data_IF_474305072642
#
_entry.id   IF_474305072642
#
_cell.length_a   1.000
_cell.length_b   1.000
_cell.length_c   1.000
_cell.angle_alpha   90.00
_cell.angle_beta   90.00
_cell.angle_gamma   90.00
#
_symmetry.space_group_name_H-M   'P 1'
#
loop_
_entity.id
_entity.type
_entity.pdbx_description
1 polymer ?
#
# COMPACT_ATOMS: atom_id res chain seq x y z
N UNK A 1 -12.87 2.09 7.32
CA UNK A 1 -11.31 1.42 6.42
C UNK A 1 -11.93 0.07 5.88
N UNK A 2 -11.66 0.49 4.45
CA UNK A 2 -11.65 -0.39 3.49
C UNK A 2 -10.73 -2.05 3.62
N UNK A 3 -11.08 -3.32 4.16
CA UNK A 3 -10.31 -4.40 4.44
C UNK A 3 -9.87 -4.42 2.77
N UNK A 4 -10.64 -4.71 1.79
CA UNK A 4 -10.35 -4.84 0.84
C UNK A 4 -9.26 -4.19 0.09
N UNK A 5 -8.97 -2.53 0.35
CA UNK A 5 -8.33 -1.93 -0.11
C UNK A 5 -6.92 -2.12 0.39
N UNK A 6 -7.03 -2.30 1.58
CA UNK A 6 -5.66 -2.50 2.50
C UNK A 6 -5.56 -3.97 2.04
N UNK A 7 -6.39 -4.77 2.17
CA UNK A 7 -5.57 -6.37 1.64
C UNK A 7 -4.81 -6.26 -0.06
N UNK A 8 -5.50 -5.28 -0.87
CA UNK A 8 -5.00 -5.35 -2.11
C UNK A 8 -3.56 -4.47 -2.34
N UNK A 9 -3.19 -3.49 -0.80
CA UNK A 9 -2.24 -3.37 -0.78
C UNK A 9 -1.04 -4.43 -0.55
N UNK A 10 -1.45 -4.69 0.25
CA UNK A 10 -0.63 -5.91 0.82
C UNK A 10 -0.10 -7.12 -0.29
N UNK A 11 -1.32 -7.64 -0.69
CA UNK A 11 -0.94 -8.67 -1.76
C UNK A 11 -0.09 -8.26 -3.28
N UNK A 12 -0.54 -6.97 -3.85
CA UNK A 12 0.22 -6.05 -4.64
C UNK A 12 1.98 -6.30 -4.52
N UNK A 13 1.71 -5.57 -2.81
CA UNK A 13 3.21 -5.14 -2.45
C UNK A 13 4.27 -6.41 -2.43
N UNK A 14 3.51 -7.62 -1.82
CA UNK A 14 4.01 -9.10 -1.62
C UNK A 14 4.61 -9.20 -3.15
N UNK A 15 3.03 -9.68 -3.95
CA UNK A 15 3.57 -10.30 -5.04
C UNK A 15 4.62 -9.23 -5.93
N UNK A 16 4.90 -7.98 -5.65
CA UNK A 16 6.34 -7.13 -6.49
C UNK A 16 7.39 -7.52 -5.88
N UNK A 17 7.29 -7.64 -4.45
CA UNK A 17 8.37 -8.34 -3.55
C UNK A 17 9.07 -9.77 -4.17
N UNK A 18 7.91 -10.49 -4.49
CA UNK A 18 8.37 -12.10 -4.92
C UNK A 18 8.66 -11.62 -6.20
N UNK A 19 8.39 -11.55 -7.31
CA UNK A 19 8.60 -11.24 -8.60
C UNK A 19 9.67 -10.70 -8.82
N UNK A 20 10.32 -9.59 -7.26
CA UNK A 20 11.77 -8.71 -7.43
C UNK A 20 13.07 -10.14 -6.98
N UNK A 21 12.51 -10.93 -6.39
CA UNK A 21 13.08 -11.66 -5.55
C UNK A 21 14.30 -11.66 -4.44
N UNK A 22 13.30 -9.75 -3.85
CA UNK A 22 13.96 -8.56 -3.34
C UNK A 22 13.34 -8.07 -2.23
N UNK A 23 13.46 -7.71 -1.03
CA UNK A 23 12.49 -6.72 -0.68
C UNK A 23 12.27 -7.11 0.74
N UNK A 24 11.11 -6.07 0.84
CA UNK A 24 10.77 -6.00 2.82
C UNK A 24 9.30 -6.58 2.87
N UNK A 25 8.57 -7.48 2.93
CA UNK A 25 7.26 -7.67 2.52
C UNK A 25 6.51 -7.37 4.24
N UNK A 26 7.28 -7.61 5.47
CA UNK A 26 6.52 -6.98 6.56
C UNK A 26 6.37 -5.73 6.94
N UNK A 27 7.45 -4.94 6.12
CA UNK A 27 7.19 -3.50 6.01
C UNK A 27 5.42 -2.63 5.55
N UNK A 28 5.56 -3.20 4.45
CA UNK A 28 4.45 -3.67 3.39
C UNK A 28 2.82 -3.70 4.12
N UNK A 29 3.15 -5.08 4.84
CA UNK A 29 1.69 -5.90 5.40
C UNK A 29 1.79 -5.20 6.48
N UNK A 30 2.54 -4.32 7.42
CA UNK A 30 2.27 -3.57 8.52
C UNK A 30 1.65 -2.23 8.34
N UNK A 31 2.47 -1.65 6.98
CA UNK A 31 2.36 -0.43 7.18
C UNK A 31 0.51 -0.24 6.16
N UNK A 32 -0.03 -1.03 5.65
CA UNK A 32 -0.95 -0.88 4.66
C UNK A 32 -1.94 0.02 5.25
N UNK A 33 -2.10 -0.58 6.56
CA UNK A 33 -3.39 0.55 6.97
C UNK A 33 -3.32 1.63 7.35
N UNK A 34 -2.20 1.98 7.14
CA UNK A 34 -1.87 3.42 7.38
C UNK A 34 -1.36 4.14 6.27
N UNK A 35 -0.99 3.58 5.44
CA UNK A 35 -0.88 4.34 3.89
C UNK A 35 -2.38 4.13 3.25
N UNK A 36 -3.41 3.57 3.35
CA UNK A 36 -4.59 3.36 3.25
C UNK A 36 -5.19 4.58 3.50
N UNK A 37 -5.20 5.10 4.82
CA UNK A 37 -5.76 6.48 5.64
C UNK A 37 -4.78 7.49 5.16
N UNK A 38 -3.61 7.52 4.93
CA UNK A 38 -3.01 8.63 4.28
C UNK A 38 -3.50 9.05 3.22
N UNK A 39 -3.48 8.59 1.93
CA UNK A 39 -3.51 8.45 0.78
C UNK A 39 -5.38 8.78 0.42
N UNK A 40 -6.16 7.77 1.24
CA UNK A 40 -7.36 8.04 0.36
C UNK A 40 -8.48 9.20 1.62
N UNK A 41 -7.83 9.93 2.58
CA UNK A 41 -8.08 10.27 4.06
C UNK A 41 -7.83 11.83 4.04
N UNK A 42 -6.63 11.89 4.41
CA UNK A 42 -5.44 12.86 4.56
C UNK A 42 -4.86 13.88 3.80
N UNK A 43 -4.05 12.90 2.94
CA UNK A 43 -3.40 13.87 1.76
C UNK A 43 -4.40 14.31 0.80
N UNK A 44 -3.90 16.09 1.15
CA UNK A 44 -4.59 16.33 -0.37
C UNK A 44 -3.67 16.70 -1.62
N UNK A 45 -3.92 16.00 -2.53
CA UNK A 45 -3.23 15.68 -3.82
C UNK A 45 -3.87 15.61 -5.03
N UNK A 46 -3.49 16.10 -5.90
CA UNK A 46 -3.98 15.89 -7.30
C UNK A 46 -3.20 14.69 -8.16
N UNK A 47 -3.57 13.13 -8.58
CA UNK A 47 -3.04 12.18 -8.21
C UNK A 47 -2.63 12.75 -10.33
N UNK A 48 -3.45 13.70 -10.51
CA UNK A 48 -2.85 13.50 -12.13
C UNK A 48 -1.94 14.69 -12.70
N UNK A 49 -1.83 15.73 -11.20
CA UNK A 49 -0.51 16.41 -10.83
C UNK A 49 0.22 16.50 -9.45
N UNK A 50 1.13 15.60 -9.83
CA UNK A 50 1.62 15.37 -8.61
C UNK A 50 2.62 16.85 -7.94
#
# INVERSE_FOLDING_TARGET
>A
MSNLSVNAIRFLGIDAINKANSGHPGVVMGAAPMAYSLFTKQLHINPAQP
#
